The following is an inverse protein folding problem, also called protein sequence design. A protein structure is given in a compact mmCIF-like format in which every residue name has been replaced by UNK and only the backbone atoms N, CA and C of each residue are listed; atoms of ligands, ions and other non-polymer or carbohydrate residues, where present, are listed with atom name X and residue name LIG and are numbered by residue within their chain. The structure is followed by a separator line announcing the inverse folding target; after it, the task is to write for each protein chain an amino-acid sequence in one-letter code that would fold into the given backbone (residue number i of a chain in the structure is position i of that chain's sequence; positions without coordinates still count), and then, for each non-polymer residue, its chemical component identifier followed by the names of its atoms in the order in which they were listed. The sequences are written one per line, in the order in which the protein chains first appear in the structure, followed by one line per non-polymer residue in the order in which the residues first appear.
data_IF_634286527132
#
_entry.id   IF_634286527132
#
_cell.length_a   1.000
_cell.length_b   1.000
_cell.length_c   1.000
_cell.angle_alpha   90.00
_cell.angle_beta   90.00
_cell.angle_gamma   90.00
#
_symmetry.space_group_name_H-M   'P 1'
#
loop_
_entity.id
_entity.type
_entity.pdbx_description
1 polymer ?
#
# COMPACT_ATOMS: atom_id res chain seq x y z
N UNK A 1 19.12 1.59 7.15
CA UNK A 1 18.49 1.72 5.93
C UNK A 1 19.51 0.88 5.24
N UNK A 2 18.67 -0.29 4.99
CA UNK A 2 19.00 -1.40 4.31
C UNK A 2 18.40 -1.70 2.67
N UNK A 3 18.79 -1.64 1.50
CA UNK A 3 18.00 -1.97 0.85
C UNK A 3 18.53 -2.81 -0.07
N UNK A 4 17.74 -3.65 -1.01
CA UNK A 4 17.49 -4.66 -1.51
C UNK A 4 17.01 -4.66 -3.29
N UNK A 5 17.93 -4.85 -4.34
CA UNK A 5 17.17 -4.19 -5.61
C UNK A 5 17.56 -5.38 -6.04
N UNK A 6 16.45 -5.62 -7.37
CA UNK A 6 16.64 -6.42 -8.30
C UNK A 6 16.09 -5.98 -9.28
N UNK A 7 16.78 -6.14 -10.91
CA UNK A 7 16.25 -5.90 -12.29
C UNK A 7 15.09 -6.82 -12.26
N UNK A 8 14.20 -5.87 -12.67
CA UNK A 8 12.88 -6.91 -13.07
C UNK A 8 12.50 -6.86 -14.61
N UNK A 9 11.54 -7.22 -15.58
CA UNK A 9 11.16 -6.88 -16.85
C UNK A 9 9.85 -6.01 -17.06
N UNK A 10 9.30 -5.56 -18.07
CA UNK A 10 8.73 -4.46 -18.23
C UNK A 10 7.31 -5.17 -18.15
N UNK A 11 7.28 -6.51 -18.49
CA UNK A 11 5.95 -7.55 -18.28
C UNK A 11 5.34 -7.88 -16.68
N UNK A 12 6.60 -7.79 -16.06
CA UNK A 12 6.49 -7.19 -14.26
C UNK A 12 6.40 -6.05 -13.94
N UNK A 13 6.61 -5.07 -14.11
CA UNK A 13 6.26 -3.97 -14.14
C UNK A 13 4.24 -3.34 -14.96
N UNK A 14 3.77 -4.14 -15.66
CA UNK A 14 2.73 -3.83 -15.99
C UNK A 14 1.48 -4.77 -14.91
N UNK A 15 2.52 -5.83 -15.09
CA UNK A 15 1.47 -6.92 -13.68
C UNK A 15 1.52 -5.95 -12.46
N UNK A 16 2.44 -5.12 -12.32
CA UNK A 16 2.27 -4.51 -10.81
C UNK A 16 1.44 -2.90 -11.36
N UNK A 17 1.69 -2.36 -12.06
CA UNK A 17 0.67 -1.42 -12.97
C UNK A 17 -0.82 -1.26 -12.66
N UNK A 18 -1.09 -2.70 -13.29
CA UNK A 18 -2.43 -3.46 -13.20
C UNK A 18 -3.24 -3.88 -12.22
N UNK A 19 -2.43 -4.06 -11.13
CA UNK A 19 -2.41 -5.00 -9.21
C UNK A 19 -3.20 -3.95 -8.85
N UNK A 20 -3.96 -4.61 -7.82
CA UNK A 20 -4.52 -4.19 -6.59
C UNK A 20 -3.47 -4.45 -5.46
N UNK A 21 -3.83 -3.65 -4.79
CA UNK A 21 -2.59 -3.36 -3.68
C UNK A 21 -3.78 -3.15 -2.16
N UNK A 22 -3.31 -4.35 -1.31
CA UNK A 22 -3.68 -4.23 0.17
C UNK A 22 -2.88 -3.22 1.29
N UNK A 23 -3.52 -2.34 1.44
CA UNK A 23 -2.80 -1.37 2.33
C UNK A 23 -3.18 -1.36 3.60
N UNK A 24 -2.51 -1.95 4.77
CA UNK A 24 -2.60 -1.73 6.50
C UNK A 24 -2.14 -0.68 7.31
N UNK A 25 -3.29 -0.04 7.63
CA UNK A 25 -2.70 1.14 8.55
C UNK A 25 -3.54 0.84 10.08
N UNK A 26 -2.51 1.32 11.02
CA UNK A 26 -3.11 1.34 12.26
C UNK A 26 -3.14 3.01 12.91
N UNK A 27 -4.44 3.31 13.46
CA UNK A 27 -4.61 4.52 14.31
C UNK A 27 -4.44 4.12 15.67
N UNK A 28 -3.51 4.83 16.37
CA UNK A 28 -3.31 4.81 17.72
C UNK A 28 -3.64 5.47 18.67
N UNK A 29 -5.46 5.03 18.77
CA UNK A 29 -5.88 5.90 19.47
C UNK A 29 -5.91 5.75 21.53
N UNK A 30 -5.69 6.14 22.14
CA UNK A 30 -5.83 6.19 23.53
C UNK A 30 -7.06 5.04 24.26
N UNK A 31 -6.91 3.30 24.04
CA UNK A 31 -7.71 2.49 24.80
C UNK A 31 -8.70 1.78 23.85
N UNK A 32 -8.64 2.49 22.30
CA UNK A 32 -9.01 1.22 21.15
C UNK A 32 -8.80 1.47 19.85
N UNK A 33 -7.11 1.04 19.86
CA UNK A 33 -6.33 0.95 18.23
C UNK A 33 -7.73 0.45 17.19
N UNK A 34 -7.61 0.99 16.15
CA UNK A 34 -8.25 1.06 14.74
C UNK A 34 -7.18 0.31 13.72
N UNK A 35 -7.54 -0.51 13.51
CA UNK A 35 -6.55 -1.47 12.10
C UNK A 35 -7.59 -1.28 10.81
N UNK A 36 -7.20 -0.43 9.93
CA UNK A 36 -7.82 -0.08 8.41
C UNK A 36 -6.86 -1.36 7.38
N UNK A 37 -7.96 -1.56 6.62
CA UNK A 37 -7.50 -2.35 5.43
C UNK A 37 -7.92 -1.74 3.84
N UNK A 38 -7.23 -0.90 3.31
CA UNK A 38 -7.96 -0.50 2.18
C UNK A 38 -7.58 -1.76 0.34
N UNK A 39 -8.25 -1.44 -0.17
CA UNK A 39 -7.94 -2.10 -1.21
C UNK A 39 -7.89 -0.88 -2.53
N UNK A 40 -6.41 -1.10 -3.17
CA UNK A 40 -6.25 -0.09 -3.63
C UNK A 40 -5.53 -0.16 -5.42
N UNK A 41 -6.24 0.51 -6.39
CA UNK A 41 -5.22 0.69 -7.58
C UNK A 41 -4.30 0.63 -6.99
N UNK A 42 -3.65 0.93 -8.18
CA UNK A 42 -2.22 1.97 -8.26
C UNK A 42 -1.85 3.14 -8.64
N UNK A 43 -3.05 3.55 -8.91
CA UNK A 43 -3.57 5.14 -8.75
C UNK A 43 -3.93 5.76 -7.65
N UNK A 44 -4.68 5.41 -7.06
CA UNK A 44 -5.74 5.27 -5.62
C UNK A 44 -4.35 5.18 -4.81
N UNK A 45 -3.38 4.35 -4.54
CA UNK A 45 -2.41 4.09 -3.69
C UNK A 45 -1.01 5.00 -3.85
N UNK A 46 -0.93 6.03 -4.56
CA UNK A 46 -0.49 6.83 -5.14
C UNK A 46 -0.72 8.39 -4.64
N UNK A 47 -2.41 8.62 -4.60
CA UNK A 47 -2.92 9.48 -4.09
C UNK A 47 -3.37 9.43 -2.62
N UNK A 48 -2.81 7.95 -1.84
CA UNK A 48 -2.75 7.97 -0.87
C UNK A 48 -1.89 8.69 -0.02
N UNK A 49 -0.80 7.65 -0.68
CA UNK A 49 0.66 7.73 -0.32
C UNK A 49 1.49 9.38 -0.20
N UNK A 50 0.86 10.54 -1.31
CA UNK A 50 0.78 11.81 -1.63
C UNK A 50 0.67 12.25 -0.45
N UNK A 51 -0.74 12.32 0.17
CA UNK A 51 -1.61 12.46 1.62
C UNK A 51 -1.29 12.26 2.93
N UNK A 52 -0.11 11.43 2.77
CA UNK A 52 -0.13 10.05 3.79
C UNK A 52 0.45 11.12 5.23
N UNK A 53 1.19 12.31 5.01
CA UNK A 53 1.81 12.98 6.43
C UNK A 53 0.39 13.74 7.14
N UNK A 54 -0.81 13.99 6.10
CA UNK A 54 -1.94 14.30 6.96
C UNK A 54 -2.72 13.36 8.09
N UNK A 55 -2.34 11.78 7.74
CA UNK A 55 -3.55 11.05 8.63
C UNK A 55 -2.58 11.15 9.86
N UNK A 56 -3.37 10.62 10.39
CA UNK A 56 -3.38 10.41 12.06
C UNK A 56 -3.23 8.86 12.27
N UNK A 57 -2.87 7.92 11.27
CA UNK A 57 -2.25 6.52 10.96
C UNK A 57 -1.33 6.20 10.38
N UNK A 58 -0.53 5.07 11.48
CA UNK A 58 0.43 4.57 10.90
C UNK A 58 0.47 3.65 9.78
N UNK A 59 0.99 3.40 8.62
CA UNK A 59 1.36 2.66 7.63
C UNK A 59 2.34 1.43 7.91
N UNK A 60 1.16 0.13 7.85
CA UNK A 60 2.05 -1.32 8.64
C UNK A 60 2.68 -2.14 7.32
N UNK A 61 2.13 -2.14 6.34
CA UNK A 61 2.47 -2.76 4.75
C UNK A 61 1.18 -2.34 3.81
N UNK A 62 2.27 -2.57 2.67
CA UNK A 62 1.66 -2.53 1.45
C UNK A 62 1.81 -3.67 0.38
N UNK A 63 0.82 -4.91 -0.18
CA UNK A 63 0.76 -5.98 -0.25
C UNK A 63 0.50 -5.81 -1.81
N UNK A 64 0.86 -6.35 -2.68
CA UNK A 64 0.26 -6.68 -4.19
C UNK A 64 -0.66 -7.72 -3.43
N UNK A 65 -2.27 -7.57 -4.27
CA UNK A 65 -3.51 -8.07 -3.49
C UNK A 65 -3.58 -8.90 -5.19
N UNK A 66 -3.95 -9.95 -5.37
CA UNK A 66 -4.68 -10.38 -6.71
C UNK A 66 -5.77 -9.47 -6.98
N UNK A 67 -5.52 -9.85 -8.59
CA UNK A 67 -6.80 -9.07 -9.24
C UNK A 67 -7.94 -9.63 -9.26
N UNK A 68 -9.08 -9.45 -9.16
CA UNK A 68 -10.30 -9.52 -9.11
C UNK A 68 -10.14 -10.12 -10.63
N UNK A 69 -9.92 -11.54 -10.59
CA UNK A 69 -10.02 -11.80 -12.31
C UNK A 69 -11.61 -11.85 -12.59
#
# INVERSE_FOLDING_TARGET
MLIESKSIGSDEVDIYLSSRYRVTTIIPFKGNPIMNIYLLTKEELNDFLEGYDRYAEFLISVEQAEAIA
#
